data_IF_004536213890
#
_entry.id   IF_004536213890
#
_cell.length_a   1.000
_cell.length_b   1.000
_cell.length_c   1.000
_cell.angle_alpha   90.00
_cell.angle_beta   90.00
_cell.angle_gamma   90.00
#
_symmetry.space_group_name_H-M   'P 1'
#
loop_
_entity.id
_entity.type
_entity.pdbx_description
1 polymer ?
#
# COMPACT_ATOMS: atom_id res chain seq x y z
N UNK A 1 -6.18 14.09 -12.84
CA UNK A 1 -7.43 12.81 -12.17
C UNK A 1 -7.58 13.67 -10.62
N UNK A 2 -6.17 13.16 -9.89
CA UNK A 2 -6.56 13.89 -8.28
C UNK A 2 -6.94 14.96 -8.19
N UNK A 3 -6.64 16.09 -8.53
CA UNK A 3 -7.78 17.41 -8.71
C UNK A 3 -8.85 17.56 -8.50
N UNK A 4 -9.67 17.07 -10.04
CA UNK A 4 -10.90 16.48 -10.16
C UNK A 4 -11.50 15.64 -9.37
N UNK A 5 -10.75 14.80 -8.38
CA UNK A 5 -11.47 13.73 -7.56
C UNK A 5 -11.44 14.96 -6.34
N UNK A 6 -10.84 15.37 -5.84
CA UNK A 6 -10.88 16.22 -4.99
C UNK A 6 -11.75 17.26 -5.11
N UNK A 7 -11.68 18.09 -5.64
CA UNK A 7 -12.95 18.76 -6.44
C UNK A 7 -14.82 18.24 -6.10
N UNK A 8 -14.78 17.15 -6.85
CA UNK A 8 -16.09 16.27 -7.01
C UNK A 8 -16.23 15.56 -5.20
N UNK A 9 -15.26 15.41 -4.28
CA UNK A 9 -15.66 15.47 -2.77
C UNK A 9 -15.67 16.44 -1.94
N UNK A 10 -15.93 17.78 -2.76
CA UNK A 10 -15.96 19.00 -2.14
C UNK A 10 -14.97 19.54 -1.55
N UNK A 11 -14.02 19.38 -1.69
CA UNK A 11 -12.28 20.53 -1.46
C UNK A 11 -12.74 21.36 -2.11
N UNK A 12 -12.39 22.82 -1.44
CA UNK A 12 -12.68 24.39 -2.35
C UNK A 12 -11.10 23.89 -3.02
N UNK A 13 -11.23 24.72 -4.02
CA UNK A 13 -10.49 24.72 -5.11
C UNK A 13 -8.54 25.04 -4.65
N UNK A 14 -8.71 26.38 -3.88
CA UNK A 14 -7.80 26.85 -3.79
C UNK A 14 -6.85 25.95 -2.44
N UNK A 15 -7.42 24.76 -2.10
CA UNK A 15 -6.94 24.32 -1.29
C UNK A 15 -6.12 22.91 -1.81
N UNK A 16 -6.72 22.72 -3.27
CA UNK A 16 -5.97 21.46 -4.18
C UNK A 16 -4.89 21.92 -4.60
N UNK A 17 -3.90 20.76 -4.90
CA UNK A 17 -2.06 21.14 -5.31
C UNK A 17 -2.54 21.30 -6.56
N UNK A 18 -1.79 22.35 -7.69
CA UNK A 18 -2.02 21.87 -9.08
C UNK A 18 -0.77 21.36 -9.64
N UNK A 19 0.19 21.02 -9.30
CA UNK A 19 1.09 20.40 -9.65
C UNK A 19 1.39 18.95 -8.51
N UNK A 20 2.85 18.35 -9.17
CA UNK A 20 3.34 17.47 -8.42
C UNK A 20 3.68 17.81 -7.03
N UNK A 21 4.57 19.25 -7.42
CA UNK A 21 5.57 19.59 -6.38
C UNK A 21 4.89 20.20 -5.59
N UNK A 22 3.50 20.52 -5.61
CA UNK A 22 2.60 21.53 -4.67
C UNK A 22 1.99 19.98 -3.76
N UNK A 23 1.32 18.73 -4.21
CA UNK A 23 0.89 17.88 -4.28
C UNK A 23 2.27 17.24 -2.72
N UNK A 24 3.59 17.21 -2.56
CA UNK A 24 4.41 16.44 -1.97
C UNK A 24 4.65 17.63 -1.25
N UNK A 25 4.93 19.32 -1.23
CA UNK A 25 4.52 19.27 -0.23
C UNK A 25 3.58 19.22 0.63
N UNK A 26 1.98 19.57 0.37
CA UNK A 26 1.36 19.33 1.08
C UNK A 26 1.01 17.51 1.60
N UNK A 27 1.82 16.92 1.07
CA UNK A 27 2.09 16.10 1.85
C UNK A 27 2.54 15.59 3.24
N UNK A 28 4.16 15.97 2.77
CA UNK A 28 4.45 16.34 3.72
C UNK A 28 4.14 17.11 4.91
N UNK A 29 3.57 18.07 4.60
CA UNK A 29 2.84 19.16 6.01
C UNK A 29 1.86 18.61 6.39
N UNK A 30 1.19 17.91 5.80
CA UNK A 30 -0.07 16.69 6.72
C UNK A 30 0.18 15.46 7.00
N UNK A 31 1.47 15.16 7.25
CA UNK A 31 1.60 13.79 7.54
C UNK A 31 3.00 14.68 8.77
N UNK A 32 3.63 15.49 8.78
CA UNK A 32 4.22 15.64 9.68
C UNK A 32 3.55 16.81 10.75
N UNK A 33 2.18 16.74 10.54
CA UNK A 33 1.53 17.13 12.03
C UNK A 33 0.62 16.27 12.16
N UNK A 34 -0.29 15.42 11.72
CA UNK A 34 -0.48 13.94 11.69
C UNK A 34 -0.66 12.75 12.46
N UNK A 35 0.70 12.43 11.69
CA UNK A 35 1.13 11.23 11.61
C UNK A 35 2.34 10.93 12.79
N UNK A 36 1.00 10.48 13.44
CA UNK A 36 1.42 9.78 15.07
C UNK A 36 0.78 8.50 15.61
N UNK A 37 1.65 7.57 16.18
CA UNK A 37 0.83 6.59 16.84
C UNK A 37 -0.19 6.33 17.63
N UNK A 38 -1.37 5.74 17.65
CA UNK A 38 -2.64 5.67 17.80
C UNK A 38 -2.93 4.40 17.93
N UNK A 39 -4.08 3.83 19.11
CA UNK A 39 -4.73 2.38 19.44
C UNK A 39 -5.20 1.74 18.24
N UNK A 40 -6.14 2.61 17.14
CA UNK A 40 -7.06 2.97 16.41
C UNK A 40 -5.97 2.35 15.31
N UNK A 41 -4.83 3.71 14.99
CA UNK A 41 -4.07 3.38 13.59
C UNK A 41 -3.38 2.51 13.46
N UNK A 42 -2.98 2.14 14.61
CA UNK A 42 -2.12 0.18 15.06
C UNK A 42 -3.19 -0.44 14.82
N UNK A 43 -4.48 -0.57 14.87
CA UNK A 43 -5.88 -1.70 14.78
C UNK A 43 -5.73 -1.65 13.36
N UNK A 44 -6.06 -0.35 12.40
CA UNK A 44 -6.26 -0.70 11.24
C UNK A 44 -4.86 -0.94 10.50
N UNK A 45 -3.81 -0.73 10.89
CA UNK A 45 -2.85 -1.15 9.70
C UNK A 45 -2.33 -2.23 9.86
N UNK A 46 -2.81 -3.52 11.11
CA UNK A 46 -2.95 -4.59 11.29
C UNK A 46 -4.02 -4.93 10.59
N UNK A 47 -5.21 -4.52 10.54
CA UNK A 47 -6.14 -5.32 9.57
C UNK A 47 -5.78 -4.95 8.27
N UNK A 48 -5.33 -4.25 7.55
CA UNK A 48 -4.77 -3.71 6.08
C UNK A 48 -3.94 -4.94 5.56
N UNK A 49 -2.76 -4.88 7.22
CA UNK A 49 -2.03 -6.31 6.97
C UNK A 49 -2.57 -7.90 6.29
N UNK A 50 -3.85 -8.02 7.15
CA UNK A 50 -4.38 -9.22 7.63
C UNK A 50 -5.35 -9.42 6.35
N UNK A 51 -6.04 -8.10 5.87
CA UNK A 51 -6.55 -8.34 4.51
C UNK A 51 -6.06 -8.85 3.66
N UNK A 52 -4.44 -8.25 3.32
CA UNK A 52 -3.75 -8.24 2.20
C UNK A 52 -3.47 -9.96 2.23
N UNK A 53 -3.15 -10.40 3.36
CA UNK A 53 -2.21 -11.68 2.98
C UNK A 53 -3.64 -12.43 3.04
N UNK A 54 -4.84 -12.29 3.53
CA UNK A 54 -6.19 -13.02 3.25
C UNK A 54 -6.42 -12.96 1.67
N UNK A 55 -5.59 -11.87 0.84
CA UNK A 55 -6.13 -11.90 -1.02
C UNK A 55 -4.89 -13.02 -1.21
N UNK A 56 -3.62 -13.47 -0.60
CA UNK A 56 -2.89 -13.93 -1.00
C UNK A 56 -3.17 -15.57 -0.77
N UNK A 57 -2.74 -16.35 -2.02
CA UNK A 57 -3.39 -17.98 -1.69
C UNK A 57 -2.97 -18.66 -0.49
N UNK A 58 -2.38 -18.56 0.61
CA UNK A 58 -1.71 -19.48 1.62
C UNK A 58 -1.56 -18.02 2.71
N UNK A 59 -1.65 -18.62 3.72
CA UNK A 59 -1.52 -18.43 5.30
C UNK A 59 0.35 -17.65 5.48
N UNK A 60 1.09 -18.80 5.12
CA UNK A 60 2.11 -18.51 5.40
C UNK A 60 2.94 -17.64 4.28
N UNK A 61 1.99 -16.17 3.99
CA UNK A 61 2.22 -14.56 3.33
C UNK A 61 2.46 -13.91 4.03
N UNK A 62 2.10 -13.69 5.41
CA UNK A 62 1.90 -13.43 6.36
C UNK A 62 3.18 -11.94 6.45
N UNK A 63 4.20 -13.13 6.70
CA UNK A 63 5.37 -11.83 6.82
C UNK A 63 5.90 -11.36 5.56
N UNK A 64 5.15 -11.81 4.21
CA UNK A 64 5.55 -11.27 3.09
C UNK A 64 4.64 -9.85 3.29
N UNK A 65 3.30 -10.12 3.19
CA UNK A 65 2.25 -9.00 3.32
C UNK A 65 2.90 -7.87 4.71
N UNK A 66 3.39 -8.29 5.49
CA UNK A 66 3.39 -7.11 6.46
C UNK A 66 4.69 -6.27 5.88
N UNK A 67 6.16 -7.65 4.89
CA UNK A 67 7.26 -6.68 4.63
C UNK A 67 6.97 -5.47 3.33
N UNK A 68 6.03 -6.14 2.48
CA UNK A 68 5.49 -5.39 1.50
C UNK A 68 5.20 -3.68 2.21
N UNK A 69 4.07 -4.07 2.92
CA UNK A 69 3.49 -2.64 3.82
C UNK A 69 4.62 -1.72 4.21
N UNK A 70 5.19 -2.40 4.76
CA UNK A 70 6.72 -1.51 5.83
C UNK A 70 7.71 -1.02 4.33
N UNK A 71 7.91 -1.83 3.17
CA UNK A 71 8.73 -1.13 2.53
C UNK A 71 7.93 -0.28 1.46
N UNK A 72 7.22 -0.24 1.41
CA UNK A 72 6.24 0.60 0.23
C UNK A 72 6.19 2.19 1.37
N UNK A 73 5.99 1.89 2.84
CA UNK A 73 5.56 2.78 3.49
C UNK A 73 7.15 3.97 3.62
N UNK A 74 6.60 5.23 3.64
CA UNK A 74 8.34 5.72 4.50
C UNK A 74 8.69 5.24 5.92
N UNK A 75 10.41 5.39 5.69
CA UNK A 75 10.89 5.15 6.88
C UNK A 75 10.56 5.68 8.53
N UNK A 76 10.09 6.95 7.91
CA UNK A 76 9.89 8.24 8.82
C UNK A 76 8.87 7.90 9.83
N UNK A 77 7.96 7.26 9.05
CA UNK A 77 6.18 6.82 9.33
C UNK A 77 5.97 5.43 9.92
N UNK A 78 6.67 4.86 9.78
CA UNK A 78 6.77 3.25 9.87
C UNK A 78 6.55 2.82 11.84
N UNK A 79 6.93 3.57 12.39
CA UNK A 79 6.99 3.60 14.00
C UNK A 79 5.12 3.67 13.66
N UNK A 80 5.01 4.80 13.57
CA UNK A 80 3.74 5.48 13.79
C UNK A 80 2.30 4.28 13.34
N UNK A 81 2.35 3.63 12.32
CA UNK A 81 2.21 2.64 11.91
C UNK A 81 2.26 1.14 12.95
N UNK A 82 2.89 1.04 13.57
CA UNK A 82 3.67 -0.31 14.49
C UNK A 82 4.03 -1.52 13.60
N UNK A 83 5.07 -0.90 12.87
CA UNK A 83 5.74 -1.81 12.08
C UNK A 83 7.03 -2.27 12.52
N UNK A 84 7.36 -2.82 13.08
CA UNK A 84 8.99 -3.49 13.66
C UNK A 84 9.70 -4.52 12.82
N UNK A 85 10.97 -4.26 13.39
CA UNK A 85 12.08 -5.29 12.99
C UNK A 85 12.21 -7.01 13.41
N UNK A 86 10.49 -7.29 12.99
CA UNK A 86 10.42 -8.57 13.34
C UNK A 86 10.94 -9.60 12.52
N UNK A 87 11.13 -9.41 11.23
CA UNK A 87 10.83 -10.53 10.32
C UNK A 87 12.17 -10.67 9.22
N UNK A 88 13.44 -10.03 9.76
CA UNK A 88 14.82 -10.33 9.93
C UNK A 88 15.44 -10.79 8.14
N UNK A 89 14.69 -11.75 7.83
CA UNK A 89 14.87 -12.32 6.61
C UNK A 89 14.46 -12.01 5.52
N UNK A 90 12.85 -11.00 5.63
CA UNK A 90 11.84 -10.96 4.60
C UNK A 90 12.14 -9.25 4.48
N UNK A 91 12.58 -8.56 5.48
CA UNK A 91 13.34 -6.94 5.53
C UNK A 91 14.34 -6.68 5.23
N UNK A 92 15.48 -8.55 4.88
CA UNK A 92 16.22 -7.85 3.98
C UNK A 92 15.67 -8.60 2.61
N UNK A 93 15.20 -9.76 2.31
CA UNK A 93 15.05 -9.78 0.82
C UNK A 93 13.86 -9.24 0.12
N UNK A 94 12.96 -8.46 0.80
CA UNK A 94 12.33 -7.43 0.60
C UNK A 94 12.72 -6.09 -0.72
N UNK A 95 13.41 -5.53 -0.02
CA UNK A 95 14.33 -4.68 -0.96
C UNK A 95 14.69 -4.67 -2.20
N UNK A 96 15.64 -6.20 -1.98
CA UNK A 96 15.95 -6.77 -3.20
C UNK A 96 15.25 -6.89 -4.35
N UNK A 97 14.28 -7.44 -3.81
CA UNK A 97 12.87 -8.01 -4.57
C UNK A 97 12.22 -7.20 -5.38
N UNK A 98 11.78 -5.69 -4.49
CA UNK A 98 10.97 -4.32 -5.11
C UNK A 98 11.69 -3.44 -6.33
N UNK A 99 12.99 -3.71 -5.67
CA UNK A 99 14.37 -3.40 -6.89
C UNK A 99 14.24 -3.69 -7.65
N UNK A 100 13.97 -5.25 -8.18
CA UNK A 100 14.61 -6.08 -9.23
C UNK A 100 13.16 -5.88 -9.90
N UNK A 101 11.86 -5.83 -9.71
CA UNK A 101 10.62 -5.52 -10.16
C UNK A 101 10.26 -4.71 -10.38
N UNK A 102 10.76 -3.37 -10.38
CA UNK A 102 10.38 -1.84 -10.46
C UNK A 102 11.47 -1.55 -11.42
N UNK A 103 12.95 -1.95 -11.01
CA UNK A 103 13.71 -2.10 -11.93
C UNK A 103 14.01 -3.05 -13.29
N UNK A 104 12.79 -2.94 -13.76
CA UNK A 104 12.34 -3.83 -14.95
C UNK A 104 13.75 -3.21 -16.17
N UNK A 105 15.05 -3.06 -15.94
CA UNK A 105 16.22 -3.09 -16.96
C UNK A 105 16.26 -3.99 -17.82
N UNK A 106 16.43 -4.44 -18.74
CA UNK A 106 16.47 -5.16 -19.80
C UNK A 106 17.68 -6.39 -19.01
N UNK A 107 18.36 -5.89 -18.39
CA UNK A 107 19.47 -6.85 -17.67
C UNK A 107 19.20 -7.56 -16.90
N UNK A 108 17.74 -8.01 -16.15
CA UNK A 108 17.34 -8.71 -15.70
C UNK A 108 16.75 -9.83 -16.35
N UNK A 109 16.35 -9.84 -17.40
CA UNK A 109 16.48 -11.26 -18.58
C UNK A 109 17.61 -12.21 -18.04
N UNK A 110 18.22 -11.81 -17.75
CA UNK A 110 19.87 -13.18 -17.52
C UNK A 110 20.03 -13.56 -16.30
N UNK A 111 19.44 -12.86 -15.17
CA UNK A 111 19.42 -13.55 -14.20
C UNK A 111 18.24 -14.78 -14.10
N UNK A 112 19.14 -15.44 -13.06
CA UNK A 112 18.23 -17.30 -12.45
C UNK A 112 16.68 -17.11 -12.58
N UNK A 113 16.52 -18.48 -12.94
CA UNK A 113 15.14 -19.31 -13.58
C UNK A 113 14.35 -19.00 -12.10
N UNK A 114 14.90 -19.37 -11.47
CA UNK A 114 14.05 -19.25 -9.55
C UNK A 114 13.38 -17.72 -9.51
N UNK A 115 14.64 -16.66 -10.09
CA UNK A 115 13.96 -15.42 -9.46
C UNK A 115 12.50 -14.78 -10.23
N UNK A 116 12.61 -15.46 -11.89
CA UNK A 116 11.56 -14.86 -13.11
C UNK A 116 10.59 -15.91 -12.31
N UNK A 117 10.50 -17.26 -11.96
CA UNK A 117 9.51 -17.95 -11.28
C UNK A 117 9.07 -17.09 -10.18
N UNK A 118 9.66 -16.61 -9.17
CA UNK A 118 9.43 -15.88 -8.04
C UNK A 118 8.25 -14.41 -8.09
N UNK A 119 8.82 -13.61 -9.21
CA UNK A 119 8.44 -12.51 -9.90
C UNK A 119 6.99 -12.90 -10.73
N UNK A 120 6.80 -13.73 -11.30
CA UNK A 120 5.59 -14.00 -12.02
C UNK A 120 4.83 -15.08 -11.05
N UNK A 121 5.06 -15.65 -10.39
CA UNK A 121 4.09 -15.95 -9.11
C UNK A 121 3.67 -14.84 -8.86
N UNK A 122 4.52 -13.78 -8.68
CA UNK A 122 4.04 -12.74 -7.70
C UNK A 122 2.72 -11.69 -7.83
N UNK A 123 3.23 -11.57 -9.26
CA UNK A 123 2.83 -11.01 -9.95
C UNK A 123 1.23 -11.67 -10.75
N UNK A 124 1.34 -12.90 -10.73
CA UNK A 124 0.28 -13.55 -10.51
C UNK A 124 -1.06 -13.76 -9.82
N UNK A 125 -0.55 -13.29 -8.28
CA UNK A 125 -1.04 -13.00 -6.98
C UNK A 125 -1.85 -12.16 -7.03
N UNK A 126 -0.51 -10.93 -7.26
CA UNK A 126 -1.29 -9.47 -6.80
C UNK A 126 -2.25 -9.06 -8.14
N UNK A 127 -2.16 -9.87 -9.21
CA UNK A 127 -2.96 -8.85 -10.36
C UNK A 127 -4.46 -10.05 -10.09
N UNK A 128 -4.04 -11.18 -9.59
CA UNK A 128 -5.36 -12.11 -9.39
C UNK A 128 -6.19 -11.48 -8.07
N UNK A 129 -5.56 -11.29 -6.94
CA UNK A 129 -5.87 -10.78 -6.10
C UNK A 129 -6.55 -9.49 -6.08
N UNK A 130 -6.15 -8.32 -6.98
CA UNK A 130 -6.55 -6.79 -7.34
C UNK A 130 -7.96 -7.44 -8.37
N UNK A 131 -7.86 -8.29 -9.07
CA UNK A 131 -8.99 -8.97 -10.06
C UNK A 131 -10.15 -9.13 -9.12
N UNK A 132 -10.14 -9.71 -8.38
CA UNK A 132 -10.97 -10.67 -7.23
C UNK A 132 -11.77 -9.74 -7.02
N UNK A 133 -11.29 -8.67 -6.19
CA UNK A 133 -11.24 -7.38 -5.34
C UNK A 133 -12.18 -6.37 -6.39
N UNK A 134 -11.89 -5.81 -7.37
CA UNK A 134 -12.81 -5.27 -8.62
C UNK A 134 -13.59 -5.91 -9.32
N UNK A 135 -13.59 -7.31 -9.59
CA UNK A 135 -15.07 -7.67 -10.06
C UNK A 135 -15.97 -8.06 -9.19
N UNK A 136 -16.07 -8.58 -7.96
CA UNK A 136 -16.77 -9.02 -7.18
C UNK A 136 -17.97 -8.28 -6.69
N UNK A 137 -17.75 -7.49 -6.72
CA UNK A 137 -19.09 -6.05 -6.28
C UNK A 137 -19.51 -4.85 -7.06
N UNK A 138 -20.61 -4.63 -7.40
CA UNK A 138 -21.18 -3.35 -7.44
C UNK A 138 -21.28 -2.34 -5.86
N UNK A 139 -20.35 -1.67 -6.47
CA UNK A 139 -20.20 -0.96 -4.50
C UNK A 139 -21.16 0.41 -4.29
N UNK A 140 -21.96 0.19 -3.50
CA UNK A 140 -23.15 1.09 -3.01
C UNK A 140 -22.27 1.84 -1.66
N UNK A 141 -22.46 3.17 -1.73
CA UNK A 141 -21.68 3.73 -0.62
C UNK A 141 -23.46 4.11 0.32
N UNK A 142 -23.61 4.02 1.33
CA UNK A 142 -24.44 4.25 2.24
C UNK A 142 -24.15 5.44 2.99
N UNK A 143 -25.06 6.12 3.23
CA UNK A 143 -25.27 7.17 4.41
C UNK A 143 -25.48 6.70 5.58
N UNK A 144 -24.19 6.62 6.57
CA UNK A 144 -24.53 6.11 8.11
C UNK A 144 -25.94 6.23 8.73
N UNK A 145 -26.53 5.88 9.62
CA UNK A 145 -27.59 5.86 9.97
C UNK A 145 -27.75 7.20 10.61
N UNK A 146 -26.45 7.26 11.90
CA UNK A 146 -26.52 8.14 12.52
C UNK A 146 -26.65 10.07 11.52
N UNK A 147 -26.30 9.93 10.58
CA UNK A 147 -26.36 11.04 9.41
C UNK A 147 -27.61 11.52 8.96
N UNK A 148 -28.76 10.17 8.31
CA UNK A 148 -30.07 10.42 8.16
C UNK A 148 -31.03 11.14 9.27
N UNK A 149 -30.48 11.88 10.47
CA UNK A 149 -32.00 12.63 11.58
C UNK A 149 -31.60 13.72 10.66
#
# INVERSE_FOLDING_TARGET
>A
MWFTTGFLLGIEEKLLPRDYEACDEMSARILASQARKSKPGLLLSRSCVDFMSGLLPHQLLYPFSYSVFKHLNDPQHREAMGFEDKHRFWDWFMPKLLRSTLAIDQKLEKRSIVFKFLIRLMNRMLIGGLSKIAMKNERYFYLPESLKS
#
